data_IF_254025463971
#
_entry.id   IF_254025463971
#
_cell.length_a   1.000
_cell.length_b   1.000
_cell.length_c   1.000
_cell.angle_alpha   90.00
_cell.angle_beta   90.00
_cell.angle_gamma   90.00
#
_symmetry.space_group_name_H-M   'P 1'
#
loop_
_entity.id
_entity.type
_entity.pdbx_description
1 polymer ?
#
# COMPACT_ATOMS: atom_id res chain seq x y z
N UNK A 1 38.34 34.65 19.92
CA UNK A 1 37.51 34.01 19.10
C UNK A 1 37.94 32.77 19.87
N UNK A 2 36.08 32.09 19.72
CA UNK A 2 34.59 31.52 20.02
C UNK A 2 35.81 29.68 20.26
N UNK A 3 35.69 29.15 21.53
CA UNK A 3 36.32 27.71 21.24
C UNK A 3 34.58 27.31 21.08
N UNK A 4 34.27 26.29 19.89
CA UNK A 4 33.42 25.58 19.53
C UNK A 4 33.54 24.02 20.41
N UNK A 5 32.78 23.62 20.98
CA UNK A 5 32.42 22.09 22.36
C UNK A 5 31.74 21.68 21.38
N UNK A 6 32.16 20.67 20.31
CA UNK A 6 31.21 19.59 19.80
C UNK A 6 30.90 19.11 20.82
N UNK A 7 29.05 18.64 21.22
CA UNK A 7 28.37 18.12 21.88
C UNK A 7 28.00 16.99 21.38
N UNK A 8 28.70 15.63 21.36
CA UNK A 8 28.11 14.13 20.45
C UNK A 8 27.13 13.66 21.37
N UNK A 9 25.96 13.85 20.79
CA UNK A 9 24.81 13.19 21.60
C UNK A 9 25.27 11.96 21.25
N UNK A 10 25.02 10.69 22.04
CA UNK A 10 24.98 9.25 21.77
C UNK A 10 24.00 8.79 21.95
N UNK A 11 22.74 8.75 20.96
CA UNK A 11 21.42 8.42 21.23
C UNK A 11 21.67 6.80 20.52
N UNK A 12 21.89 5.71 22.02
CA UNK A 12 21.15 4.54 22.18
C UNK A 12 19.79 4.46 21.70
N UNK A 13 19.57 3.38 20.47
CA UNK A 13 18.13 3.03 19.73
C UNK A 13 18.30 1.43 20.46
N UNK A 14 17.41 1.09 21.43
CA UNK A 14 16.95 -0.32 21.76
C UNK A 14 16.35 -0.25 20.97
N UNK A 15 17.11 -1.82 20.66
CA UNK A 15 16.31 -2.74 19.64
C UNK A 15 15.70 -3.70 20.04
N UNK A 16 14.31 -3.52 20.39
CA UNK A 16 13.16 -4.35 20.91
C UNK A 16 13.14 -5.75 19.93
N UNK A 17 13.46 -6.44 20.46
CA UNK A 17 13.27 -7.98 19.97
C UNK A 17 12.32 -8.82 20.52
N UNK A 18 11.08 -8.42 19.28
CA UNK A 18 10.09 -9.18 20.22
C UNK A 18 10.70 -10.51 19.85
N UNK A 19 9.62 -12.12 20.06
CA UNK A 19 10.30 -13.25 20.02
C UNK A 19 8.77 -13.63 18.53
N UNK A 20 9.79 -14.30 17.95
CA UNK A 20 9.02 -14.82 16.35
C UNK A 20 7.53 -15.26 16.81
N UNK A 21 6.84 -14.96 16.07
CA UNK A 21 5.40 -15.45 16.60
C UNK A 21 5.45 -16.85 16.34
N UNK A 22 4.66 -17.62 17.56
CA UNK A 22 4.88 -18.99 17.41
C UNK A 22 3.76 -19.19 16.21
N UNK A 23 4.09 -20.29 15.29
CA UNK A 23 2.84 -20.73 14.43
C UNK A 23 1.59 -20.90 15.33
N UNK A 24 0.57 -20.51 15.16
CA UNK A 24 -0.85 -20.73 16.05
C UNK A 24 -1.45 -22.22 15.33
N UNK A 25 -1.53 -23.30 15.78
CA UNK A 25 -2.49 -24.50 14.88
C UNK A 25 -3.65 -24.34 15.25
N UNK A 26 -4.18 -23.92 14.45
CA UNK A 26 -5.91 -23.88 14.62
C UNK A 26 -6.10 -25.23 14.73
N UNK A 27 -7.20 -25.94 15.36
CA UNK A 27 -7.54 -27.37 15.10
C UNK A 27 -8.33 -27.70 14.64
N UNK A 28 -8.15 -29.40 13.21
CA UNK A 28 -8.65 -29.23 12.82
C UNK A 28 -8.77 -28.86 11.10
N UNK A 29 -8.09 -27.90 10.86
CA UNK A 29 -7.81 -27.23 9.43
C UNK A 29 -6.87 -28.72 8.61
N UNK A 30 -7.34 -28.40 7.24
CA UNK A 30 -6.44 -29.75 6.33
C UNK A 30 -5.33 -29.12 5.93
N UNK A 31 -4.87 -27.57 6.53
CA UNK A 31 -4.30 -27.01 6.01
C UNK A 31 -2.74 -26.65 7.78
N UNK A 32 -1.26 -26.12 7.04
CA UNK A 32 -0.25 -25.79 7.99
C UNK A 32 -0.19 -24.33 7.72
N UNK A 33 -0.46 -23.45 9.23
CA UNK A 33 0.52 -22.11 8.88
C UNK A 33 1.97 -22.60 8.94
N UNK A 34 2.56 -22.21 7.81
CA UNK A 34 3.78 -21.66 8.13
C UNK A 34 4.30 -20.34 8.27
N UNK A 35 5.09 -19.80 9.23
CA UNK A 35 5.79 -18.86 9.60
C UNK A 35 6.59 -18.27 8.36
N UNK A 36 6.24 -17.45 7.47
CA UNK A 36 7.25 -17.22 6.49
C UNK A 36 7.80 -16.17 6.95
N UNK A 37 9.33 -16.02 6.95
CA UNK A 37 9.65 -14.77 7.15
C UNK A 37 10.20 -14.29 5.79
N UNK A 38 9.56 -12.98 5.29
CA UNK A 38 9.76 -12.51 4.38
C UNK A 38 11.04 -12.12 3.48
N UNK A 39 11.88 -12.96 2.48
CA UNK A 39 13.20 -12.10 2.05
C UNK A 39 13.34 -10.72 1.77
N UNK A 40 13.75 -9.54 2.33
CA UNK A 40 13.65 -8.68 2.30
C UNK A 40 15.19 -8.38 2.06
N UNK A 41 16.28 -8.81 1.35
CA UNK A 41 17.46 -9.06 0.63
C UNK A 41 17.52 -8.02 -0.65
N UNK A 42 16.64 -7.79 -1.39
CA UNK A 42 16.76 -6.89 -2.67
C UNK A 42 15.67 -6.12 -1.79
N UNK A 43 15.50 -5.43 -1.06
CA UNK A 43 14.13 -4.88 -0.50
C UNK A 43 12.50 -4.78 -0.62
N UNK A 44 11.52 -4.28 0.08
CA UNK A 44 10.06 -4.62 0.42
C UNK A 44 9.33 -4.11 -0.97
N UNK A 45 9.28 -5.08 -1.41
CA UNK A 45 8.14 -4.96 -2.65
C UNK A 45 6.76 -5.32 -2.06
N UNK A 46 5.52 -4.45 -2.54
CA UNK A 46 4.40 -4.74 -2.04
C UNK A 46 3.54 -3.97 -3.56
N UNK A 47 2.47 -5.10 -3.44
CA UNK A 47 1.77 -4.84 -4.40
C UNK A 47 0.05 -4.25 -3.37
N UNK A 48 0.13 -3.13 -3.87
CA UNK A 48 -1.42 -3.22 -3.64
C UNK A 48 -2.83 -3.30 -4.83
N UNK A 49 -3.68 -4.27 -3.91
CA UNK A 49 -4.51 -4.77 -4.63
C UNK A 49 -5.81 -3.63 -4.51
N UNK A 50 -6.15 -2.74 -5.07
CA UNK A 50 -7.64 -1.81 -4.97
C UNK A 50 -9.00 -2.24 -5.29
N UNK A 51 -10.06 -1.55 -4.79
CA UNK A 51 -11.09 -1.74 -5.08
C UNK A 51 -11.90 -0.11 -5.05
N UNK A 52 -12.56 0.48 -5.72
CA UNK A 52 -13.31 1.38 -5.52
C UNK A 52 -14.69 1.37 -4.49
N UNK A 53 -15.53 0.56 -4.21
CA UNK A 53 -16.59 0.40 -2.99
C UNK A 53 -15.70 0.68 -1.84
N UNK A 54 -15.50 1.50 -0.76
CA UNK A 54 -15.33 1.83 0.63
C UNK A 54 -14.20 2.84 0.54
N UNK A 55 -13.79 3.35 -0.64
CA UNK A 55 -12.93 4.48 -0.16
C UNK A 55 -13.57 5.77 0.17
N UNK A 56 -12.37 6.68 0.89
CA UNK A 56 -12.49 7.52 1.87
C UNK A 56 -13.55 8.37 1.25
N UNK A 57 -14.45 8.66 2.21
CA UNK A 57 -15.41 9.91 1.76
C UNK A 57 -16.25 9.64 0.11
N UNK A 58 -16.07 8.29 0.43
CA UNK A 58 -16.89 7.71 -0.81
C UNK A 58 -17.94 7.06 -0.27
N UNK A 59 -19.32 7.20 -0.70
CA UNK A 59 -20.44 6.46 -0.35
C UNK A 59 -21.83 6.21 -1.23
N UNK A 60 -21.56 6.55 -2.52
CA UNK A 60 -22.32 7.05 -3.57
C UNK A 60 -21.92 5.81 -4.59
N UNK A 61 -22.85 5.13 -5.00
CA UNK A 61 -22.48 3.92 -5.90
C UNK A 61 -22.31 4.88 -7.45
N UNK A 62 -23.21 5.72 -7.36
CA UNK A 62 -22.52 6.79 -8.92
C UNK A 62 -21.27 7.09 -9.11
N UNK A 63 -20.61 7.44 -8.00
CA UNK A 63 -18.97 7.15 -7.59
C UNK A 63 -18.22 6.19 -8.35
N UNK A 64 -18.39 5.27 -8.17
CA UNK A 64 -17.65 4.12 -9.03
C UNK A 64 -18.33 2.81 -10.05
N UNK A 65 -19.44 3.34 -10.30
CA UNK A 65 -20.38 2.92 -11.62
C UNK A 65 -19.86 3.13 -12.46
N UNK A 66 -19.21 2.29 -13.57
CA UNK A 66 -18.42 2.83 -14.58
C UNK A 66 -19.93 3.13 -15.55
N UNK A 67 -19.50 4.94 -16.44
CA UNK A 67 -20.66 5.22 -17.39
C UNK A 67 -21.67 6.10 -16.21
N UNK A 68 -21.34 5.97 -15.03
CA UNK A 68 -22.09 7.21 -14.22
C UNK A 68 -21.17 8.56 -14.33
N UNK A 69 -21.98 10.18 -14.59
CA UNK A 69 -21.71 11.32 -14.75
C UNK A 69 -20.51 11.70 -13.29
N UNK A 70 -20.51 11.26 -12.50
CA UNK A 70 -19.64 10.99 -11.33
C UNK A 70 -18.91 10.13 -11.27
N UNK A 71 -18.73 9.12 -12.48
CA UNK A 71 -17.62 8.13 -11.97
C UNK A 71 -15.81 8.79 -12.04
N UNK A 72 -15.86 9.76 -12.56
CA UNK A 72 -14.69 10.62 -12.21
C UNK A 72 -14.39 11.32 -10.85
N UNK A 73 -14.96 11.61 -10.25
CA UNK A 73 -15.25 12.15 -9.20
C UNK A 73 -14.75 11.26 -8.28
N UNK A 74 -14.99 10.04 -8.62
CA UNK A 74 -14.47 8.13 -7.69
C UNK A 74 -13.17 8.37 -8.15
N UNK A 75 -12.80 8.41 -9.33
CA UNK A 75 -11.46 8.42 -9.58
C UNK A 75 -10.41 9.23 -8.74
N UNK A 76 -10.83 10.39 -8.25
CA UNK A 76 -10.18 11.47 -7.57
C UNK A 76 -9.92 11.08 -6.18
N UNK A 77 -10.78 10.71 -5.61
CA UNK A 77 -10.68 9.97 -4.36
C UNK A 77 -9.99 8.83 -4.65
N UNK A 78 -10.46 7.52 -5.19
CA UNK A 78 -9.57 6.60 -5.38
C UNK A 78 -8.12 6.89 -5.38
N UNK A 79 -7.40 7.91 -6.00
CA UNK A 79 -6.10 8.19 -6.26
C UNK A 79 -5.39 8.68 -4.95
N UNK A 80 -6.43 9.72 -4.25
CA UNK A 80 -6.72 10.46 -3.12
C UNK A 80 -5.69 9.17 -1.80
N UNK A 81 -6.63 8.22 -1.64
CA UNK A 81 -6.44 6.97 -0.88
C UNK A 81 -5.52 6.01 -0.89
N UNK A 82 -4.85 6.00 -2.74
CA UNK A 82 -3.54 5.21 -2.57
C UNK A 82 -2.84 6.05 -2.82
N UNK A 83 -2.68 7.28 -2.95
CA UNK A 83 -1.40 8.14 -2.66
C UNK A 83 -0.93 8.14 -0.92
N UNK A 84 -2.14 8.30 -0.09
CA UNK A 84 -2.02 8.17 1.22
C UNK A 84 -1.01 6.70 1.57
N UNK A 85 -2.09 5.94 1.32
CA UNK A 85 -1.15 4.37 1.32
C UNK A 85 0.06 4.31 0.75
N UNK A 86 0.50 4.93 -0.42
CA UNK A 86 1.52 4.77 -1.36
C UNK A 86 2.51 5.62 -0.53
N UNK A 87 2.42 6.70 0.18
CA UNK A 87 3.40 7.62 0.77
C UNK A 87 3.53 7.03 2.15
N UNK A 88 2.71 6.12 3.36
CA UNK A 88 2.81 5.82 3.97
C UNK A 88 3.78 4.28 3.85
N UNK A 89 3.33 3.73 2.68
CA UNK A 89 4.54 2.54 2.57
C UNK A 89 6.11 2.77 2.16
N UNK A 90 6.05 3.68 1.75
CA UNK A 90 7.66 4.20 1.26
C UNK A 90 8.14 4.93 2.56
N UNK A 91 7.21 5.45 3.80
CA UNK A 91 7.45 5.87 4.94
C UNK A 91 8.31 4.67 5.45
N UNK A 92 7.24 3.65 5.55
CA UNK A 92 7.53 1.97 6.45
C UNK A 92 8.93 1.78 5.55
N UNK A 93 9.53 1.90 4.41
CA UNK A 93 10.41 1.41 3.86
C UNK A 93 10.13 0.14 2.89
N UNK A 94 9.25 0.39 2.02
CA UNK A 94 8.95 -0.22 0.83
C UNK A 94 9.87 0.47 0.01
N UNK A 95 10.48 -0.27 -1.03
CA UNK A 95 11.38 0.55 -2.09
C UNK A 95 10.61 -0.24 -3.39
N UNK A 96 9.58 -0.96 -3.43
CA UNK A 96 9.00 -0.83 -4.82
C UNK A 96 7.22 -1.24 -4.14
N UNK A 97 6.42 0.11 -4.74
CA UNK A 97 5.12 -0.22 -4.83
C UNK A 97 4.15 -0.62 -6.09
N UNK A 98 3.57 -1.55 -6.46
CA UNK A 98 2.88 -2.20 -7.37
C UNK A 98 1.39 -1.63 -6.99
N UNK A 99 0.53 -1.32 -8.26
CA UNK A 99 -0.85 -1.24 -7.84
C UNK A 99 -1.34 -1.81 -9.13
N UNK A 100 -2.61 -2.77 -8.66
CA UNK A 100 -2.91 -3.38 -9.07
C UNK A 100 -5.09 -2.89 -8.92
N UNK A 101 -5.60 -2.82 -10.34
CA UNK A 101 -7.04 -2.88 -10.35
C UNK A 101 -7.64 -4.09 -10.07
N UNK A 102 -8.49 -4.04 -8.78
CA UNK A 102 -9.34 -4.88 -8.78
C UNK A 102 -10.96 -5.04 -8.76
N UNK A 103 -11.26 -3.41 -9.02
CA UNK A 103 -12.88 -2.90 -8.87
C UNK A 103 -13.93 -3.86 -9.73
N UNK A 104 -12.80 -3.73 -11.01
CA UNK A 104 -13.68 -4.46 -11.75
C UNK A 104 -15.13 -3.77 -12.21
N UNK A 105 -14.98 -2.27 -13.05
CA UNK A 105 -16.14 -1.57 -13.20
C UNK A 105 -16.81 -1.83 -14.43
N UNK A 106 -16.67 -2.54 -15.30
CA UNK A 106 -16.25 -2.63 -16.95
C UNK A 106 -16.10 -1.81 -17.84
N UNK A 107 -14.98 -0.47 -17.10
CA UNK A 107 -14.18 0.09 -18.13
C UNK A 107 -13.14 -0.92 -18.39
N UNK A 108 -13.04 -0.09 -19.83
CA UNK A 108 -11.51 -0.72 -20.74
C UNK A 108 -10.09 -0.29 -20.41
N UNK A 109 -10.55 1.19 -19.62
CA UNK A 109 -8.91 1.49 -19.10
C UNK A 109 -9.18 1.47 -17.60
N UNK A 110 -8.46 0.96 -16.96
CA UNK A 110 -7.64 0.96 -15.21
C UNK A 110 -8.71 2.42 -14.93
N UNK A 111 -9.49 1.69 -13.59
CA UNK A 111 -9.97 2.69 -12.92
C UNK A 111 -8.94 3.54 -12.31
N UNK A 112 -8.08 3.52 -11.99
CA UNK A 112 -6.50 4.51 -11.36
C UNK A 112 -6.55 5.08 -12.36
N UNK A 113 -6.68 6.69 -12.23
CA UNK A 113 -6.00 7.58 -13.41
C UNK A 113 -4.51 7.88 -13.09
N UNK A 114 -3.54 7.04 -13.70
CA UNK A 114 -2.03 7.19 -13.88
C UNK A 114 -1.29 8.56 -13.86
N UNK A 115 -2.09 9.55 -14.32
CA UNK A 115 -1.97 10.75 -14.69
C UNK A 115 -1.50 11.18 -13.12
N UNK A 116 -2.69 11.09 -11.93
CA UNK A 116 -2.65 11.34 -10.29
C UNK A 116 -2.09 10.60 -9.54
N UNK A 117 -1.50 9.29 -9.68
CA UNK A 117 -0.87 8.21 -9.02
C UNK A 117 0.55 8.96 -8.87
N UNK A 118 0.40 8.39 -7.40
CA UNK A 118 1.97 8.69 -7.24
C UNK A 118 3.50 8.28 -7.95
N UNK A 119 4.45 8.82 -8.40
CA UNK A 119 4.94 8.65 -9.54
C UNK A 119 6.02 7.47 -8.94
N UNK A 120 6.23 7.39 -8.03
CA UNK A 120 7.00 6.33 -7.83
C UNK A 120 6.10 4.81 -7.53
N UNK A 121 5.05 4.54 -7.68
CA UNK A 121 4.23 3.35 -8.10
C UNK A 121 4.24 3.61 -9.17
N UNK A 122 4.48 1.96 -9.65
CA UNK A 122 4.03 1.62 -10.91
C UNK A 122 2.73 0.88 -10.83
N UNK A 123 1.94 1.12 -11.54
CA UNK A 123 0.29 0.63 -12.13
C UNK A 123 0.75 -0.88 -12.60
N UNK A 124 0.44 -1.43 -12.48
CA UNK A 124 0.09 -3.33 -13.16
C UNK A 124 -0.93 -3.51 -13.55
N UNK A 125 -1.21 -4.01 -14.80
CA UNK A 125 -2.28 -4.34 -15.44
C UNK A 125 -2.42 -5.69 -15.45
N UNK A 126 -3.66 -6.73 -14.83
CA UNK A 126 -3.81 -8.18 -14.97
C UNK A 126 -3.65 -8.46 -16.19
N UNK A 127 -3.02 -9.11 -16.88
CA UNK A 127 -2.89 -10.10 -17.60
C UNK A 127 -4.20 -10.78 -18.18
N UNK A 128 -4.93 -10.22 -19.22
CA UNK A 128 -6.03 -10.51 -19.43
C UNK A 128 -6.10 -12.00 -20.15
#
# INVERSE_FOLDING_TARGET
MLRFRALLILSTVAACSAPAPQAATLPGAPWALEAVTPDTGDGIRILVLHDMEGLSGQSDPATFFFGSPRYAEGQELLVGDLNAVIEGLYAGGATEVEVVDGHGSGNAEPDVRRDLLDPRATQVLRDS
#
